data_IF_888073186983
#
_entry.id   IF_888073186983
#
_cell.length_a   1.000
_cell.length_b   1.000
_cell.length_c   1.000
_cell.angle_alpha   90.00
_cell.angle_beta   90.00
_cell.angle_gamma   90.00
#
_symmetry.space_group_name_H-M   'P 1'
#
loop_
_entity.id
_entity.type
_entity.pdbx_description
1 polymer ?
#
# COMPACT_ATOMS: atom_id res chain seq x y z
N UNK A 1 17.82 21.48 2.58
CA UNK A 1 17.01 20.83 1.72
C UNK A 1 15.67 20.79 3.22
N UNK A 2 14.11 21.05 2.17
CA UNK A 2 12.82 21.31 2.93
C UNK A 2 12.71 19.76 3.46
N UNK A 3 12.14 19.71 4.63
CA UNK A 3 12.16 18.72 5.47
C UNK A 3 10.55 18.06 4.51
N UNK A 4 10.46 17.06 3.58
CA UNK A 4 8.88 16.51 2.92
C UNK A 4 8.52 15.60 4.39
N UNK A 5 7.75 16.25 4.39
CA UNK A 5 6.15 15.24 4.99
C UNK A 5 5.43 15.27 4.47
N UNK A 6 4.66 13.65 5.06
CA UNK A 6 3.41 13.39 4.72
C UNK A 6 2.08 14.03 5.42
N UNK A 7 1.39 14.39 4.87
CA UNK A 7 -0.24 14.63 5.56
C UNK A 7 -0.65 13.11 6.46
N UNK A 8 -0.57 13.28 7.73
CA UNK A 8 -1.31 12.42 8.66
C UNK A 8 -2.36 11.30 7.96
N UNK A 9 -3.29 11.67 6.94
CA UNK A 9 -4.63 11.51 6.49
C UNK A 9 -3.91 10.49 5.32
N UNK A 10 -3.44 10.40 4.90
CA UNK A 10 -2.52 9.02 4.09
C UNK A 10 -2.16 8.10 4.55
N UNK A 11 -1.61 8.12 6.34
CA UNK A 11 -1.42 6.98 7.00
C UNK A 11 -2.69 6.62 7.63
N UNK A 12 -3.53 7.27 7.81
CA UNK A 12 -4.90 6.77 8.12
C UNK A 12 -5.55 6.01 7.18
N UNK A 13 -5.78 6.77 6.09
CA UNK A 13 -5.79 5.53 4.42
C UNK A 13 -5.55 4.73 4.36
N UNK A 14 -4.19 4.20 4.57
CA UNK A 14 -3.77 3.61 3.90
C UNK A 14 -3.51 1.93 5.51
N UNK A 15 -4.28 2.77 6.60
CA UNK A 15 -4.72 1.76 7.69
C UNK A 15 -6.23 1.33 7.48
N UNK A 16 -6.71 1.82 6.56
CA UNK A 16 -8.22 1.43 6.19
C UNK A 16 -7.95 0.29 5.93
N UNK A 17 -7.59 -0.62 4.96
CA UNK A 17 -7.61 -1.73 4.78
C UNK A 17 -7.50 -3.01 5.55
N UNK A 18 -6.46 -3.15 6.45
CA UNK A 18 -6.38 -3.80 7.48
C UNK A 18 -6.80 -3.15 8.48
N UNK A 19 -7.39 -2.06 8.92
CA UNK A 19 -8.73 -2.07 9.95
C UNK A 19 -10.17 -2.80 9.32
N UNK A 20 -10.57 -2.78 7.79
CA UNK A 20 -11.33 -3.65 7.65
C UNK A 20 -11.21 -4.99 8.11
N UNK A 21 -10.08 -5.74 7.79
CA UNK A 21 -10.22 -6.98 8.03
C UNK A 21 -9.58 -7.06 9.54
N UNK A 22 -10.19 -6.43 10.45
CA UNK A 22 -9.93 -6.38 12.16
C UNK A 22 -8.53 -6.32 12.91
N UNK A 23 -7.61 -6.17 11.83
CA UNK A 23 -6.08 -6.52 12.12
C UNK A 23 -5.85 -4.98 12.96
N UNK A 24 -5.05 -5.65 14.00
CA UNK A 24 -4.61 -4.47 15.09
C UNK A 24 -3.62 -3.90 14.71
N UNK A 25 -3.18 -2.78 14.52
CA UNK A 25 -2.55 -1.87 14.13
C UNK A 25 -1.38 -1.30 15.14
N UNK A 26 -2.06 -1.33 16.26
CA UNK A 26 -1.76 -0.16 17.32
C UNK A 26 0.02 -0.62 17.87
N UNK A 27 0.26 -2.14 17.70
CA UNK A 27 1.55 -2.51 18.13
C UNK A 27 2.74 -2.03 16.99
N UNK A 28 2.02 -2.32 15.48
CA UNK A 28 3.10 -1.82 14.84
C UNK A 28 3.09 -0.12 14.60
N UNK A 29 2.01 0.76 14.76
CA UNK A 29 2.50 2.17 15.30
C UNK A 29 3.35 2.47 16.09
N UNK A 30 3.41 1.87 17.62
CA UNK A 30 4.39 2.07 18.19
C UNK A 30 5.89 1.68 18.07
N UNK A 31 6.07 0.66 17.14
CA UNK A 31 6.85 0.25 16.62
C UNK A 31 7.83 1.28 15.75
N UNK A 32 6.77 2.40 15.05
CA UNK A 32 7.14 3.32 13.76
C UNK A 32 7.41 3.81 14.51
N UNK A 33 6.95 4.55 16.17
CA UNK A 33 7.38 6.29 16.52
C UNK A 33 5.65 6.79 15.86
N UNK A 34 4.98 5.97 15.42
CA UNK A 34 3.59 6.85 15.10
C UNK A 34 2.74 7.21 16.14
N UNK A 35 2.40 8.18 16.70
CA UNK A 35 1.17 8.02 18.08
C UNK A 35 -0.18 7.77 16.96
N UNK A 36 -1.14 7.27 17.59
CA UNK A 36 -2.37 7.28 17.28
C UNK A 36 -3.25 8.45 17.35
N UNK A 37 -3.07 9.13 18.13
CA UNK A 37 -2.86 10.30 18.56
C UNK A 37 -3.24 11.03 17.85
N UNK A 38 -1.75 11.10 17.15
CA UNK A 38 -1.27 12.25 16.37
C UNK A 38 -2.00 11.88 14.40
N UNK A 39 -2.26 10.67 14.82
CA UNK A 39 -3.00 10.21 13.07
C UNK A 39 -4.45 11.19 13.47
N UNK A 40 -4.82 10.85 14.42
CA UNK A 40 -6.42 11.85 14.64
C UNK A 40 -6.43 13.01 14.10
N UNK A 41 -5.50 14.10 14.26
CA UNK A 41 -5.30 16.04 14.08
C UNK A 41 -5.33 15.78 12.31
N UNK A 42 -6.11 16.56 11.62
CA UNK A 42 -5.99 16.84 10.67
C UNK A 42 -4.94 17.47 10.40
N UNK A 43 -3.97 18.39 10.73
CA UNK A 43 -3.27 18.88 10.29
C UNK A 43 -2.19 18.05 10.51
N UNK A 44 -1.79 17.25 11.00
CA UNK A 44 -0.68 16.23 11.74
C UNK A 44 0.26 16.29 10.10
N UNK A 45 1.46 15.81 10.40
CA UNK A 45 2.13 15.70 9.42
C UNK A 45 3.33 14.26 10.25
N UNK A 46 3.53 13.27 9.15
CA UNK A 46 4.66 12.33 9.87
C UNK A 46 5.91 12.51 8.51
N UNK A 47 6.95 12.17 9.05
CA UNK A 47 8.04 11.69 7.91
C UNK A 47 7.70 10.55 6.62
N UNK A 48 8.25 10.97 5.90
CA UNK A 48 8.55 10.19 4.54
C UNK A 48 8.37 8.40 5.05
N UNK A 49 9.79 8.47 6.07
CA UNK A 49 10.24 7.20 6.19
C UNK A 49 9.59 6.44 7.48
N UNK A 50 8.72 6.77 8.11
CA UNK A 50 7.87 6.55 8.63
C UNK A 50 6.63 6.00 8.20
N UNK A 51 6.14 7.24 7.10
CA UNK A 51 4.94 6.26 6.18
C UNK A 51 5.56 5.31 4.98
N UNK A 52 6.28 5.02 4.79
CA UNK A 52 7.30 4.02 3.71
C UNK A 52 7.31 2.73 4.58
N UNK A 53 7.08 2.98 5.56
CA UNK A 53 7.46 1.84 6.39
C UNK A 53 6.47 1.14 7.26
N UNK A 54 5.96 1.91 7.50
CA UNK A 54 4.35 2.21 7.23
C UNK A 54 3.31 1.36 6.32
N UNK A 55 3.82 1.55 5.03
CA UNK A 55 3.33 0.49 4.28
C UNK A 55 4.08 -0.41 3.83
N UNK A 56 5.27 -1.00 4.15
CA UNK A 56 6.30 -1.71 3.94
C UNK A 56 5.63 -2.82 5.09
N UNK A 57 5.45 -2.37 6.07
CA UNK A 57 4.94 -3.36 7.84
C UNK A 57 3.41 -4.00 6.84
N UNK A 58 2.50 -3.18 6.74
CA UNK A 58 1.25 -3.24 5.94
C UNK A 58 1.01 -4.73 5.22
N UNK A 59 1.96 -4.31 3.99
CA UNK A 59 2.46 -5.30 3.25
C UNK A 59 2.92 -6.82 3.80
N UNK A 60 3.65 -6.91 4.71
CA UNK A 60 4.17 -7.80 5.49
C UNK A 60 3.55 -8.74 6.46
N UNK A 61 2.11 -7.55 7.25
CA UNK A 61 1.71 -8.37 8.12
C UNK A 61 0.17 -8.97 7.24
N UNK A 62 -0.36 -8.03 6.35
CA UNK A 62 -1.53 -8.55 5.13
C UNK A 62 -1.28 -9.39 4.25
N UNK A 63 -0.02 -9.71 4.20
CA UNK A 63 0.54 -10.60 2.66
C UNK A 63 -0.12 -9.95 1.93
N UNK A 64 -0.32 -8.84 1.72
CA UNK A 64 -1.22 -8.20 0.36
C UNK A 64 -0.91 -7.04 0.03
N UNK A 65 -0.42 -7.04 -0.78
CA UNK A 65 0.32 -5.74 -2.20
C UNK A 65 -0.70 -4.65 -2.23
N UNK A 66 -2.17 -4.86 -1.89
CA UNK A 66 -3.56 -3.86 -2.07
C UNK A 66 -3.67 -3.70 -0.83
N UNK A 67 -3.15 -4.16 0.33
CA UNK A 67 -3.13 -3.15 1.79
C UNK A 67 -4.34 -4.21 2.43
N UNK A 68 -5.07 -4.56 2.04
CA UNK A 68 -7.00 -5.07 2.37
C UNK A 68 -7.63 -4.54 1.68
N UNK A 69 -7.61 -3.25 0.51
CA UNK A 69 -8.10 -2.56 -0.81
C UNK A 69 -9.08 -3.41 -1.73
N UNK A 70 -8.32 -4.91 -1.79
CA UNK A 70 -9.04 -5.50 -3.14
C UNK A 70 -9.78 -6.46 -2.27
N UNK A 71 -10.55 -7.14 -3.66
CA UNK A 71 -12.02 -7.99 -3.04
C UNK A 71 -10.90 -9.32 -2.78
N UNK A 72 -9.42 -9.68 -2.84
CA UNK A 72 -8.92 -10.52 -2.00
C UNK A 72 -7.22 -9.98 -2.11
N UNK A 73 -6.47 -11.06 -2.01
CA UNK A 73 -5.07 -10.38 -1.30
C UNK A 73 -4.39 -10.58 -2.87
N UNK A 74 -3.36 -9.41 -2.78
CA UNK A 74 -2.88 -9.57 -3.84
C UNK A 74 -0.88 -9.95 -3.48
N UNK A 75 -0.80 -11.16 -3.26
CA UNK A 75 0.45 -12.01 -2.79
C UNK A 75 1.84 -10.98 -3.17
N UNK A 76 2.88 -10.61 -2.13
CA UNK A 76 3.92 -9.92 -2.46
C UNK A 76 5.13 -10.75 -3.57
N UNK A 77 5.46 -9.69 -4.26
CA UNK A 77 5.53 -9.96 -5.65
C UNK A 77 4.76 -10.09 -7.07
N UNK A 78 3.23 -10.16 -6.80
CA UNK A 78 2.74 -9.85 -7.71
C UNK A 78 3.24 -9.05 -8.63
N UNK A 79 2.98 -7.86 -8.50
CA UNK A 79 3.31 -6.49 -8.63
C UNK A 79 5.01 -6.45 -9.59
N UNK A 80 5.71 -7.34 -8.69
CA UNK A 80 7.26 -6.91 -9.27
C UNK A 80 7.01 -8.08 -10.75
N UNK A 81 6.12 -9.28 -11.06
CA UNK A 81 6.26 -9.84 -11.80
C UNK A 81 5.26 -9.20 -12.91
N UNK A 82 4.14 -8.69 -12.77
CA UNK A 82 3.56 -7.74 -13.75
C UNK A 82 4.57 -6.94 -14.23
N UNK A 83 5.23 -5.98 -13.57
CA UNK A 83 6.39 -5.42 -13.87
C UNK A 83 7.17 -6.22 -14.99
N UNK A 84 7.97 -7.18 -14.35
CA UNK A 84 8.73 -8.24 -15.64
C UNK A 84 8.06 -8.28 -16.68
N UNK A 85 6.28 -8.76 -16.85
CA UNK A 85 6.24 -9.02 -18.39
C UNK A 85 5.83 -7.68 -19.21
N UNK A 86 5.97 -6.51 -18.17
CA UNK A 86 5.69 -5.22 -19.30
C UNK A 86 6.80 -4.08 -19.70
N UNK A 87 7.76 -4.63 -19.00
CA UNK A 87 8.97 -3.48 -18.70
C UNK A 87 9.58 -3.45 -20.56
N UNK A 88 9.41 -4.13 -21.47
CA UNK A 88 9.65 -4.33 -22.51
C UNK A 88 8.82 -4.12 -23.58
N UNK A 89 7.53 -3.32 -23.19
CA UNK A 89 6.74 -2.54 -24.27
C UNK A 89 7.40 -1.70 -24.42
N UNK A 90 7.09 -1.28 -25.66
CA UNK A 90 7.14 -0.34 -26.67
C UNK A 90 6.91 1.54 -25.90
N UNK A 91 5.19 1.18 -25.72
CA UNK A 91 4.49 2.14 -25.59
C UNK A 91 3.82 1.94 -24.28
N UNK A 92 2.95 3.18 -23.53
CA UNK A 92 2.11 2.94 -22.17
C UNK A 92 0.96 2.02 -22.47
N UNK A 93 0.32 2.39 -23.42
CA UNK A 93 -0.81 1.73 -23.66
C UNK A 93 -0.74 0.20 -23.83
N UNK A 94 0.72 -0.56 -24.17
CA UNK A 94 0.82 -1.60 -24.22
C UNK A 94 0.92 -2.09 -22.92
N UNK A 95 2.08 -1.28 -22.42
CA UNK A 95 2.16 -1.81 -21.13
C UNK A 95 0.90 -1.90 -20.41
N UNK A 96 -0.39 -0.80 -20.52
CA UNK A 96 -1.23 -0.89 -19.82
C UNK A 96 -1.93 -2.23 -20.08
N UNK A 97 -2.28 -2.39 -20.88
CA UNK A 97 -3.33 -3.27 -21.59
C UNK A 97 -2.41 -4.58 -21.02
N UNK A 98 -1.30 -5.12 -21.31
CA UNK A 98 -0.75 -6.20 -20.68
C UNK A 98 -1.01 -6.47 -19.05
N UNK A 99 -0.43 -4.79 -18.34
CA UNK A 99 -0.83 -5.13 -16.93
C UNK A 99 -2.33 -5.17 -16.52
N UNK A 100 -3.17 -4.85 -17.48
CA UNK A 100 -4.50 -5.30 -16.77
C UNK A 100 -4.84 -6.88 -17.34
N UNK A 101 -4.36 -7.70 -18.60
CA UNK A 101 -4.29 -8.61 -18.64
C UNK A 101 -3.65 -9.49 -17.57
N UNK A 102 -2.73 -9.20 -16.88
CA UNK A 102 -1.97 -9.52 -15.82
C UNK A 102 -2.95 -9.54 -15.03
N UNK A 103 -3.82 -9.20 -15.01
CA UNK A 103 -4.30 -9.37 -13.14
C UNK A 103 -5.77 -9.80 -13.52
N UNK A 104 -5.70 -9.67 -14.89
CA UNK A 104 -7.17 -10.70 -14.88
C UNK A 104 -7.00 -12.24 -14.61
N UNK A 105 -5.84 -12.86 -14.66
CA UNK A 105 -5.47 -13.83 -14.54
C UNK A 105 -5.60 -14.48 -13.15
N UNK A 106 -5.98 -13.48 -12.31
CA UNK A 106 -6.37 -13.76 -10.98
C UNK A 106 -7.59 -13.39 -10.69
N UNK A 107 -8.19 -14.52 -10.22
CA UNK A 107 -10.37 -13.94 -9.35
C UNK A 107 -10.00 -13.08 -8.87
N UNK A 108 -9.28 -12.87 -8.00
CA UNK A 108 -9.32 -11.97 -7.08
C UNK A 108 -8.98 -10.46 -7.01
N UNK A 109 -8.63 -10.51 -8.38
CA UNK A 109 -7.99 -9.12 -8.95
C UNK A 109 -9.10 -8.26 -9.74
N UNK A 110 -10.35 -8.75 -9.40
CA UNK A 110 -10.89 -7.89 -10.55
C UNK A 110 -11.47 -6.88 -9.27
N UNK A 111 -11.11 -5.54 -10.41
CA UNK A 111 -11.60 -3.92 -9.98
C UNK A 111 -13.15 -4.17 -10.32
#
# INVERSE_FOLDING_TARGET
MRERTIASHFARAALGGARRHGYDYAPLLHQLGISPELLNQPKARIAPEQFTRLLQQLWLELDDEYLGFGHGPSKRGTFAMMCHALIHCRTLEKALNRGLLFYSLFPEARV
#
